data_IF_567334990028
#
_entry.id   IF_567334990028
#
_cell.length_a   1.000
_cell.length_b   1.000
_cell.length_c   1.000
_cell.angle_alpha   90.00
_cell.angle_beta   90.00
_cell.angle_gamma   90.00
#
_symmetry.space_group_name_H-M   'P 1'
#
loop_
_entity.id
_entity.type
_entity.pdbx_description
1 polymer ?
#
# COMPACT_ATOMS: atom_id res chain seq x y z
N UNK A 1 -1.19 38.37 26.56
CA UNK A 1 -0.64 37.55 27.79
C UNK A 1 0.25 36.31 27.08
N UNK A 2 1.60 36.17 27.55
CA UNK A 2 2.32 35.36 26.75
C UNK A 2 2.25 33.73 27.38
N UNK A 3 2.68 32.61 26.87
CA UNK A 3 2.33 31.14 27.25
C UNK A 3 3.05 31.41 28.94
N UNK A 4 3.92 32.11 29.21
CA UNK A 4 4.62 32.24 30.81
C UNK A 4 3.72 32.57 31.81
N UNK A 5 2.15 32.91 31.83
CA UNK A 5 1.31 33.02 32.82
C UNK A 5 0.30 32.40 32.68
N UNK A 6 -0.19 31.45 32.17
CA UNK A 6 -0.31 30.30 32.05
C UNK A 6 0.39 29.37 33.26
N UNK A 7 -0.37 28.25 34.41
CA UNK A 7 -0.02 27.11 34.98
C UNK A 7 0.24 26.09 33.72
N UNK A 8 1.07 25.24 34.16
CA UNK A 8 0.45 23.49 33.05
C UNK A 8 -0.56 22.87 33.30
N UNK A 9 -1.12 22.74 31.94
CA UNK A 9 -2.68 22.08 32.19
C UNK A 9 -3.83 22.90 32.34
N UNK A 10 -3.54 24.18 32.38
CA UNK A 10 -4.33 25.28 33.36
C UNK A 10 -5.62 25.27 31.88
N UNK A 11 -5.64 24.73 30.45
CA UNK A 11 -6.70 24.77 29.81
C UNK A 11 -7.20 23.28 29.64
N UNK A 12 -8.35 23.21 30.19
CA UNK A 12 -8.84 22.16 30.20
C UNK A 12 -10.19 22.05 29.24
N UNK A 13 -10.90 21.46 28.90
CA UNK A 13 -12.22 21.06 27.99
C UNK A 13 -13.31 22.04 27.97
N UNK A 14 -13.25 22.31 29.36
CA UNK A 14 -14.12 23.59 29.77
C UNK A 14 -13.65 25.05 29.49
N UNK A 15 -12.48 25.00 29.68
CA UNK A 15 -11.85 26.88 29.34
C UNK A 15 -11.90 26.75 27.66
N UNK A 16 -12.36 25.42 27.54
CA UNK A 16 -12.28 25.91 25.66
C UNK A 16 -13.44 25.82 25.37
N UNK A 17 -14.08 27.21 25.37
CA UNK A 17 -15.52 27.18 24.94
C UNK A 17 -15.56 26.54 23.93
N UNK A 18 -16.95 26.25 23.53
CA UNK A 18 -17.27 25.58 21.56
C UNK A 18 -17.04 26.57 20.84
N UNK A 19 -16.60 26.49 19.61
CA UNK A 19 -16.32 27.25 18.75
C UNK A 19 -15.25 28.38 18.95
N UNK A 20 -14.39 28.22 20.01
CA UNK A 20 -12.82 28.63 20.28
C UNK A 20 -11.90 28.99 19.39
N UNK A 21 -11.75 27.96 19.73
CA UNK A 21 -10.07 27.23 18.49
C UNK A 21 -10.55 27.02 17.43
N UNK A 22 -10.38 28.32 16.30
CA UNK A 22 -10.07 28.74 15.26
C UNK A 22 -9.20 27.87 14.16
N UNK A 23 -8.64 28.18 12.81
CA UNK A 23 -7.87 27.57 12.32
C UNK A 23 -6.71 29.00 12.19
N UNK A 24 -6.92 29.84 12.45
CA UNK A 24 -6.14 30.82 12.64
C UNK A 24 -5.05 30.96 14.12
N UNK A 25 -5.92 30.48 15.07
CA UNK A 25 -4.93 28.94 15.89
C UNK A 25 -3.99 28.19 15.61
N UNK A 26 -4.49 27.34 14.65
CA UNK A 26 -4.04 26.05 14.10
C UNK A 26 -2.84 26.60 12.61
N UNK A 27 -1.91 26.22 12.79
CA UNK A 27 -0.75 26.94 11.72
C UNK A 27 -0.99 25.72 10.60
N UNK A 28 -0.79 26.10 9.37
CA UNK A 28 -0.96 25.32 8.00
C UNK A 28 0.42 23.53 8.18
N UNK A 29 0.02 22.73 8.35
CA UNK A 29 0.52 21.91 8.44
C UNK A 29 0.45 21.45 9.91
N UNK A 30 0.30 21.76 11.14
CA UNK A 30 0.33 22.10 12.30
C UNK A 30 -0.98 20.70 12.77
N UNK A 31 -2.29 20.76 12.13
CA UNK A 31 -2.78 19.43 12.22
C UNK A 31 -2.40 18.34 10.83
N UNK A 32 -1.32 17.89 11.31
CA UNK A 32 -1.17 16.69 10.18
C UNK A 32 -1.79 15.37 10.12
N UNK A 33 -1.48 14.35 9.47
CA UNK A 33 -2.75 12.99 9.37
C UNK A 33 -2.15 12.36 10.69
N UNK A 34 -1.58 12.44 11.72
CA UNK A 34 -1.27 12.03 12.68
C UNK A 34 -2.60 12.74 13.64
N UNK A 35 -2.74 13.51 13.85
CA UNK A 35 -4.21 14.67 14.31
C UNK A 35 -5.76 13.66 14.00
N UNK A 36 -5.04 13.13 12.60
CA UNK A 36 -6.22 12.07 12.55
C UNK A 36 -6.38 10.49 12.54
N UNK A 37 -7.00 10.37 14.17
CA UNK A 37 -6.91 9.03 14.11
C UNK A 37 -8.12 7.95 12.77
N UNK A 38 -7.33 6.75 12.21
CA UNK A 38 -7.87 6.21 11.62
C UNK A 38 -9.17 5.69 11.56
N UNK A 39 -9.88 5.58 12.69
CA UNK A 39 -11.34 5.62 12.96
C UNK A 39 -11.97 3.90 12.85
N UNK A 40 -11.20 3.01 12.09
CA UNK A 40 -11.52 2.19 11.36
C UNK A 40 -10.12 0.82 11.47
N UNK A 41 -10.95 -0.55 11.44
CA UNK A 41 -10.30 -1.77 11.25
C UNK A 41 -9.44 -1.55 10.32
N UNK A 42 -8.22 -1.80 10.06
CA UNK A 42 -7.59 -2.20 8.39
C UNK A 42 -7.57 -1.39 7.87
N UNK A 43 -7.02 -0.24 8.19
CA UNK A 43 -6.69 1.18 7.16
C UNK A 43 -4.99 1.57 7.64
N UNK A 44 -4.79 2.21 6.41
CA UNK A 44 -3.09 2.12 6.58
C UNK A 44 -3.29 3.89 5.98
N UNK A 45 -2.42 4.56 6.32
CA UNK A 45 -2.12 5.97 6.00
C UNK A 45 -0.83 6.18 4.95
N UNK A 46 -1.13 6.77 3.54
CA UNK A 46 -0.39 6.48 2.81
C UNK A 46 -0.21 7.71 1.68
N UNK A 47 0.48 8.35 1.29
CA UNK A 47 1.03 9.36 0.48
C UNK A 47 1.30 8.74 -0.87
N UNK A 48 0.64 9.26 -1.75
CA UNK A 48 0.93 9.16 -2.94
C UNK A 48 1.87 9.76 -3.91
N UNK A 49 1.80 9.51 -5.21
CA UNK A 49 3.16 10.20 -5.88
C UNK A 49 2.96 11.47 -5.90
N UNK A 50 1.99 12.20 -5.51
CA UNK A 50 1.84 13.45 -5.52
C UNK A 50 2.00 14.39 -4.32
N UNK A 51 2.49 13.31 -3.28
CA UNK A 51 2.44 14.39 -1.99
C UNK A 51 1.08 14.11 -1.18
N UNK A 52 0.28 13.27 -1.63
CA UNK A 52 -1.17 13.47 -0.61
C UNK A 52 -1.19 11.99 0.28
N UNK A 53 -1.23 12.43 1.45
CA UNK A 53 -1.56 11.75 2.64
C UNK A 53 -2.82 11.19 2.61
N UNK A 54 -3.39 10.01 2.99
CA UNK A 54 -4.53 9.24 3.07
C UNK A 54 -4.48 8.00 3.99
N UNK A 55 -5.98 7.90 4.13
CA UNK A 55 -5.86 6.59 5.13
C UNK A 55 -7.08 5.79 4.27
N UNK A 56 -5.87 4.40 3.61
CA UNK A 56 -6.20 3.64 2.73
C UNK A 56 -6.55 1.94 2.93
N UNK A 57 -7.78 1.25 2.37
CA UNK A 57 -7.59 0.12 2.99
C UNK A 57 -6.38 -0.91 2.89
N UNK A 58 -5.94 -1.50 3.93
CA UNK A 58 -4.69 -2.46 3.72
C UNK A 58 -5.36 -4.06 2.83
N UNK A 59 -6.73 -3.82 2.11
CA UNK A 59 -6.89 -4.75 1.32
C UNK A 59 -7.08 -3.93 0.03
N UNK A 60 -6.80 -3.18 -0.04
CA UNK A 60 -6.24 -2.19 -1.50
C UNK A 60 -5.02 -2.66 -2.11
N UNK A 61 -4.02 -2.62 -1.44
CA UNK A 61 -3.11 -3.19 -2.07
C UNK A 61 -2.99 -4.46 -2.70
N UNK A 62 -3.23 -4.74 -3.80
CA UNK A 62 -3.28 -5.60 -4.72
C UNK A 62 -2.23 -6.50 -3.97
N UNK A 63 -2.06 -7.96 -5.02
CA UNK A 63 -1.49 -8.87 -4.53
C UNK A 63 0.37 -8.38 -5.16
N UNK A 64 0.77 -8.00 -4.34
CA UNK A 64 1.92 -7.40 -5.01
C UNK A 64 3.62 -8.40 -5.52
N UNK A 65 3.90 -8.42 -6.40
CA UNK A 65 4.39 -9.34 -6.76
C UNK A 65 5.79 -9.23 -5.70
N UNK A 66 6.86 -10.25 -6.11
CA UNK A 66 8.19 -9.74 -4.95
C UNK A 66 9.41 -8.87 -5.90
N UNK A 67 9.08 -8.78 -7.32
CA UNK A 67 9.62 -8.07 -7.71
C UNK A 67 11.28 -8.96 -8.78
N UNK A 68 11.10 -10.69 -7.95
CA UNK A 68 12.31 -11.16 -8.29
C UNK A 68 12.06 -12.61 -8.71
N UNK A 69 11.17 -13.14 -8.23
CA UNK A 69 10.98 -14.61 -8.72
C UNK A 69 9.44 -14.42 -9.60
N UNK A 70 8.52 -13.40 -9.32
CA UNK A 70 7.64 -12.72 -10.15
C UNK A 70 7.63 -11.41 -10.47
N UNK A 71 7.23 -10.77 -11.40
CA UNK A 71 7.50 -9.57 -11.85
C UNK A 71 6.10 -9.13 -12.41
N UNK A 72 6.29 -7.79 -12.43
CA UNK A 72 4.90 -7.20 -13.17
C UNK A 72 3.92 -6.47 -11.86
N UNK A 73 2.97 -5.69 -12.53
CA UNK A 73 2.48 -5.08 -11.95
C UNK A 73 0.84 -5.89 -11.58
N UNK A 74 0.70 -7.20 -12.38
CA UNK A 74 -0.71 -7.60 -12.02
C UNK A 74 -1.92 -7.03 -12.70
N UNK A 75 -1.47 -6.63 -13.68
CA UNK A 75 -2.85 -5.59 -14.37
C UNK A 75 -2.83 -5.74 -15.56
N UNK A 76 -3.12 -5.68 -16.81
CA UNK A 76 -3.62 -6.51 -18.09
C UNK A 76 -2.62 -5.39 -19.35
N UNK A 77 -2.03 -4.52 -18.53
CA UNK A 77 -0.88 -3.79 -19.56
C UNK A 77 0.17 -4.90 -19.12
N UNK A 78 0.51 -4.80 -17.89
CA UNK A 78 1.51 -5.37 -17.07
C UNK A 78 1.23 -6.87 -16.22
N UNK A 79 1.25 -8.01 -17.06
CA UNK A 79 0.73 -8.85 -15.92
C UNK A 79 1.75 -9.72 -15.38
N UNK A 80 1.11 -10.47 -14.14
CA UNK A 80 2.32 -11.12 -13.20
C UNK A 80 3.14 -12.38 -14.41
N UNK A 81 4.76 -12.36 -14.51
CA UNK A 81 5.08 -13.23 -14.98
C UNK A 81 6.20 -13.76 -14.14
N UNK A 82 6.71 -15.11 -14.24
CA UNK A 82 7.85 -15.90 -13.98
C UNK A 82 9.05 -15.07 -14.72
N UNK A 83 9.86 -15.01 -13.53
CA UNK A 83 11.21 -14.90 -14.55
C UNK A 83 11.82 -15.79 -15.26
N UNK A 84 12.89 -15.20 -16.04
CA UNK A 84 13.35 -16.40 -16.99
C UNK A 84 14.05 -17.11 -16.25
N UNK A 85 14.41 -18.69 -16.43
CA UNK A 85 14.71 -19.95 -15.94
C UNK A 85 14.34 -20.02 -14.42
N UNK A 86 13.56 -19.72 -13.79
CA UNK A 86 12.53 -19.98 -12.66
C UNK A 86 11.88 -20.50 -12.57
N UNK A 87 11.34 -21.37 -13.90
CA UNK A 87 10.88 -22.43 -13.83
C UNK A 87 12.17 -23.80 -13.97
N UNK A 88 11.77 -24.34 -12.53
CA UNK A 88 12.89 -25.52 -13.09
C UNK A 88 12.58 -27.03 -12.51
N UNK A 89 13.14 -27.85 -13.00
CA UNK A 89 12.63 -29.19 -12.88
C UNK A 89 11.77 -29.76 -11.46
N UNK A 90 11.94 -29.25 -10.47
CA UNK A 90 11.74 -29.41 -8.83
C UNK A 90 10.15 -28.83 -8.49
N UNK A 91 9.97 -27.56 -10.01
CA UNK A 91 8.55 -27.35 -9.73
C UNK A 91 7.71 -27.89 -10.85
N UNK A 92 7.90 -28.54 -11.81
CA UNK A 92 7.47 -29.47 -12.24
C UNK A 92 7.08 -31.13 -11.88
N UNK A 93 6.35 -31.37 -11.14
CA UNK A 93 5.87 -32.57 -10.80
C UNK A 93 5.78 -33.99 -12.12
N UNK A 94 6.47 -34.58 -11.64
CA UNK A 94 6.32 -36.13 -12.74
C UNK A 94 4.86 -36.26 -13.36
N UNK A 95 5.26 -36.09 -15.00
CA UNK A 95 4.04 -35.95 -15.87
C UNK A 95 2.73 -34.64 -15.21
N UNK A 96 3.61 -33.64 -14.94
CA UNK A 96 2.97 -32.35 -14.70
C UNK A 96 2.72 -31.75 -15.94
N UNK A 97 3.67 -31.91 -17.14
CA UNK A 97 3.18 -31.33 -18.90
C UNK A 97 2.77 -32.72 -19.33
N UNK A 98 1.61 -32.87 -19.92
CA UNK A 98 1.73 -33.89 -20.69
C UNK A 98 1.48 -33.88 -22.26
N UNK A 99 0.68 -34.13 -23.20
CA UNK A 99 0.55 -34.06 -24.69
C UNK A 99 -0.73 -33.81 -24.55
N UNK A 100 -1.57 -33.37 -24.26
CA UNK A 100 -2.76 -32.99 -23.95
C UNK A 100 -2.61 -31.69 -23.91
N UNK A 101 -2.17 -31.28 -22.98
CA UNK A 101 -1.71 -29.78 -22.15
C UNK A 101 -0.71 -29.13 -23.19
N UNK A 102 -0.40 -29.76 -24.35
CA UNK A 102 0.47 -28.88 -25.23
C UNK A 102 -0.15 -29.16 -26.56
N UNK A 103 -0.41 -27.62 -27.39
CA UNK A 103 -0.97 -27.52 -28.80
C UNK A 103 0.18 -28.26 -29.34
N UNK A 104 -0.78 -28.88 -30.71
CA UNK A 104 0.58 -29.40 -31.89
C UNK A 104 1.31 -28.57 -32.32
N UNK A 105 2.53 -29.05 -32.29
CA UNK A 105 3.32 -28.36 -32.55
C UNK A 105 4.33 -27.31 -31.48
N UNK A 106 3.39 -27.77 -30.39
CA UNK A 106 4.02 -26.20 -29.65
C UNK A 106 5.49 -26.52 -28.72
N UNK A 107 5.96 -27.63 -28.96
CA UNK A 107 7.53 -27.97 -29.05
C UNK A 107 8.11 -28.26 -30.18
N UNK A 108 9.24 -27.71 -30.77
CA UNK A 108 9.59 -27.40 -32.12
C UNK A 108 11.08 -27.88 -31.80
N UNK A 109 11.98 -28.51 -33.02
CA UNK A 109 13.10 -28.62 -32.86
C UNK A 109 14.14 -27.77 -32.55
N UNK A 110 13.74 -26.25 -32.45
CA UNK A 110 14.58 -25.48 -31.96
C UNK A 110 14.40 -24.70 -30.77
N UNK A 111 13.41 -25.55 -29.97
CA UNK A 111 13.15 -25.91 -28.56
C UNK A 111 13.62 -26.39 -27.83
N UNK A 112 14.05 -27.58 -27.97
CA UNK A 112 14.72 -28.64 -27.71
C UNK A 112 16.57 -28.30 -27.56
#
# INVERSE_FOLDING_TARGET
>A
MTNAQLADSAVQTENIANETILSEDIKDGEIATNDIASGGNDKVLVTDNAGTVAWVDKSSFAAIADQVTITGAGTTADPFKVEDLSIVTGKLADGAVTTVKLADGAVTTAKL
#
